data_IF_648397982933
#
_entry.id   IF_648397982933
#
_cell.length_a   1.000
_cell.length_b   1.000
_cell.length_c   1.000
_cell.angle_alpha   90.00
_cell.angle_beta   90.00
_cell.angle_gamma   90.00
#
_symmetry.space_group_name_H-M   'P 1'
#
loop_
_entity.id
_entity.type
_entity.pdbx_description
1 polymer ?
#
# COMPACT_ATOMS: atom_id res chain seq x y z
N UNK A 1 -13.51 26.04 -3.86
CA UNK A 1 -13.74 24.20 -4.65
C UNK A 1 -14.33 23.22 -3.45
N UNK A 2 -13.51 23.56 -1.91
CA UNK A 2 -14.41 22.64 -1.30
C UNK A 2 -16.02 22.56 -0.79
N UNK A 3 -16.19 23.57 -0.53
CA UNK A 3 -17.69 23.83 -0.22
C UNK A 3 -18.71 23.57 -0.83
N UNK A 4 -18.70 23.69 -2.04
CA UNK A 4 -19.92 23.11 -3.86
C UNK A 4 -19.68 21.55 -3.50
N UNK A 5 -18.55 21.20 -2.75
CA UNK A 5 -18.12 19.27 -2.77
C UNK A 5 -19.06 18.29 -1.88
N UNK A 6 -19.55 19.09 -0.51
CA UNK A 6 -19.89 18.50 0.68
C UNK A 6 -21.70 17.81 0.04
N UNK A 7 -21.83 18.36 -0.81
CA UNK A 7 -23.48 18.00 -1.36
C UNK A 7 -23.46 17.45 -2.46
N UNK A 8 -22.38 16.69 -3.23
CA UNK A 8 -22.71 16.12 -4.48
C UNK A 8 -21.66 14.41 -4.15
N UNK A 9 -21.53 14.55 -3.45
CA UNK A 9 -21.12 12.96 -2.94
C UNK A 9 -21.87 12.38 -2.30
N UNK A 10 -23.17 12.62 -2.30
CA UNK A 10 -24.44 11.25 -1.67
C UNK A 10 -25.78 10.93 -2.56
N UNK A 11 -25.37 11.32 -4.32
CA UNK A 11 -26.49 10.98 -4.60
C UNK A 11 -26.52 10.21 -6.19
N UNK A 12 -25.48 9.76 -6.64
CA UNK A 12 -25.25 8.88 -8.13
C UNK A 12 -23.76 8.41 -8.07
N UNK A 13 -23.66 6.81 -8.64
CA UNK A 13 -22.96 6.37 -9.54
C UNK A 13 -22.06 6.94 -10.87
N UNK A 14 -22.93 7.86 -11.81
CA UNK A 14 -22.86 8.66 -12.30
C UNK A 14 -21.21 9.99 -11.97
N UNK A 15 -21.35 9.82 -10.60
CA UNK A 15 -20.40 10.77 -9.97
C UNK A 15 -18.70 10.17 -10.16
N UNK A 16 -18.77 9.22 -9.93
CA UNK A 16 -17.20 8.55 -10.34
C UNK A 16 -16.62 8.62 -11.54
N UNK A 17 -17.46 8.31 -12.63
CA UNK A 17 -16.78 8.46 -14.15
C UNK A 17 -16.87 10.56 -14.28
N UNK A 18 -17.43 11.39 -13.94
CA UNK A 18 -17.63 13.21 -13.97
C UNK A 18 -16.30 13.33 -13.14
N UNK A 19 -15.88 12.64 -12.21
CA UNK A 19 -14.35 13.55 -11.44
C UNK A 19 -13.70 12.93 -12.15
N UNK A 20 -12.81 11.67 -13.08
CA UNK A 20 -12.14 11.08 -13.69
C UNK A 20 -12.20 12.39 -15.09
N UNK A 21 -12.98 12.35 -15.70
CA UNK A 21 -13.13 13.30 -16.97
C UNK A 21 -13.17 14.69 -16.60
N UNK A 22 -13.54 15.16 -15.40
CA UNK A 22 -13.61 16.65 -15.45
C UNK A 22 -13.20 17.47 -14.56
N UNK A 23 -12.61 16.42 -13.17
CA UNK A 23 -11.91 17.42 -11.89
C UNK A 23 -10.10 16.55 -12.12
N UNK A 24 -9.65 15.27 -12.29
CA UNK A 24 -8.57 14.85 -12.33
C UNK A 24 -7.39 15.83 -13.36
N UNK A 25 -7.74 16.35 -14.51
CA UNK A 25 -7.07 17.32 -15.62
C UNK A 25 -6.74 18.41 -14.94
N UNK A 26 -7.93 19.30 -14.31
CA UNK A 26 -8.00 20.70 -13.96
C UNK A 26 -6.74 20.68 -12.21
N UNK A 27 -6.75 19.42 -11.73
CA UNK A 27 -5.60 19.38 -10.35
C UNK A 27 -4.00 19.02 -11.00
N UNK A 28 -4.27 18.55 -12.48
CA UNK A 28 -2.83 17.83 -13.13
C UNK A 28 -2.25 19.11 -13.92
N UNK A 29 -3.12 19.83 -14.42
CA UNK A 29 -2.86 20.83 -14.82
C UNK A 29 -2.45 22.02 -14.20
N UNK A 30 -2.74 22.30 -12.72
CA UNK A 30 -2.22 23.12 -11.92
C UNK A 30 -0.85 22.86 -11.35
N UNK A 31 -0.96 21.82 -11.07
CA UNK A 31 0.48 20.93 -10.53
C UNK A 31 1.37 20.81 -11.83
N UNK A 32 1.18 20.68 -12.82
CA UNK A 32 2.24 21.25 -13.97
C UNK A 32 2.58 22.67 -13.96
N UNK A 33 1.82 23.48 -13.65
CA UNK A 33 2.06 25.28 -14.14
C UNK A 33 3.05 25.37 -12.91
N UNK A 34 2.36 24.49 -11.57
CA UNK A 34 3.65 24.96 -10.71
C UNK A 34 4.65 24.73 -10.26
N UNK A 35 4.99 23.17 -11.04
CA UNK A 35 6.38 22.66 -11.48
C UNK A 35 6.97 23.60 -12.67
N UNK A 36 6.11 23.98 -13.77
CA UNK A 36 6.79 24.98 -14.46
C UNK A 36 7.59 26.27 -14.40
N UNK A 37 8.41 26.77 -14.98
CA UNK A 37 8.95 27.83 -14.25
C UNK A 37 9.53 28.45 -15.53
N UNK A 38 9.38 29.39 -16.14
CA UNK A 38 9.58 30.00 -17.67
C UNK A 38 10.92 31.03 -17.10
N UNK A 39 11.33 31.30 -15.61
CA UNK A 39 12.35 31.79 -15.25
C UNK A 39 13.82 31.57 -14.63
N UNK A 40 13.06 30.14 -14.24
CA UNK A 40 13.98 29.04 -13.25
C UNK A 40 14.32 27.71 -13.77
N UNK A 41 15.07 26.96 -14.00
CA UNK A 41 14.94 25.85 -14.03
C UNK A 41 14.38 24.68 -13.25
N UNK A 42 14.05 25.56 -11.75
CA UNK A 42 13.98 24.73 -10.51
C UNK A 42 12.45 25.95 -9.95
N UNK A 43 11.45 24.74 -9.61
CA UNK A 43 10.41 25.60 -9.21
C UNK A 43 10.61 26.03 -7.62
N UNK A 44 9.93 26.93 -7.31
CA UNK A 44 10.29 27.53 -5.61
C UNK A 44 9.86 26.80 -4.59
N UNK A 45 9.96 27.13 -3.46
CA UNK A 45 9.55 26.51 -2.82
C UNK A 45 8.27 25.99 -2.24
N UNK A 46 7.55 27.39 -2.49
CA UNK A 46 6.16 27.46 -1.99
C UNK A 46 5.21 26.80 -3.65
N UNK A 47 6.10 26.95 -4.70
CA UNK A 47 5.10 25.88 -5.49
C UNK A 47 5.17 24.50 -5.48
N UNK A 48 6.73 24.20 -5.21
CA UNK A 48 6.77 22.21 -4.40
C UNK A 48 5.48 21.82 -3.68
N UNK A 49 5.70 22.88 -2.65
CA UNK A 49 4.40 22.94 -1.41
C UNK A 49 3.33 22.81 -2.04
N UNK A 50 2.71 23.75 -2.67
CA UNK A 50 1.31 23.90 -3.63
C UNK A 50 1.36 22.33 -4.27
N UNK A 51 2.24 22.00 -4.88
CA UNK A 51 2.13 20.76 -5.82
C UNK A 51 1.49 19.66 -5.21
N UNK A 52 2.45 19.70 -4.20
CA UNK A 52 2.19 18.45 -3.33
C UNK A 52 1.11 18.03 -2.57
N UNK A 53 0.39 19.58 -2.09
CA UNK A 53 -1.13 20.00 -1.90
C UNK A 53 -2.04 19.53 -2.59
N UNK A 54 -2.24 20.03 -3.81
CA UNK A 54 -2.78 19.60 -5.46
C UNK A 54 -2.81 17.92 -5.42
N UNK A 55 -1.63 17.72 -5.52
CA UNK A 55 -1.61 16.14 -5.51
C UNK A 55 -2.37 15.39 -4.45
N UNK A 56 -2.08 15.66 -3.63
CA UNK A 56 -2.67 15.19 -2.26
C UNK A 56 -4.10 15.66 -2.12
N UNK A 57 -4.80 16.30 -2.53
CA UNK A 57 -6.55 17.20 -2.65
C UNK A 57 -7.05 15.77 -3.90
N UNK A 58 -6.18 15.68 -4.69
CA UNK A 58 -6.51 14.83 -5.84
C UNK A 58 -6.68 13.25 -5.23
N UNK A 59 -5.72 13.04 -4.85
CA UNK A 59 -6.03 11.69 -3.86
C UNK A 59 -7.06 11.67 -3.00
N UNK A 60 -7.25 12.48 -2.30
CA UNK A 60 -8.17 12.49 -1.09
C UNK A 60 -10.02 12.34 -1.86
N UNK A 61 -9.88 13.17 -3.05
CA UNK A 61 -10.79 13.23 -3.76
C UNK A 61 -11.00 11.86 -4.45
N UNK A 62 -10.09 11.26 -4.43
CA UNK A 62 -10.15 9.44 -5.13
C UNK A 62 -10.66 8.82 -4.37
N UNK A 63 -9.98 8.85 -3.11
CA UNK A 63 -10.46 7.94 -1.63
C UNK A 63 -12.01 8.41 -1.18
N UNK A 64 -12.34 9.47 -1.03
CA UNK A 64 -13.50 10.05 -0.84
C UNK A 64 -14.68 9.46 -1.66
N UNK A 65 -14.56 9.31 -2.99
CA UNK A 65 -15.47 8.80 -3.71
C UNK A 65 -15.77 7.66 -3.91
N UNK A 66 -14.30 6.88 -3.74
CA UNK A 66 -14.15 5.13 -3.72
C UNK A 66 -15.25 5.26 -2.33
N UNK A 67 -15.08 5.38 -1.21
CA UNK A 67 -15.53 5.40 -0.13
C UNK A 67 -17.19 5.28 -0.32
N UNK A 68 -17.44 6.53 -1.11
CA UNK A 68 -18.86 7.31 -0.97
C UNK A 68 -18.43 7.81 0.71
N UNK A 69 -17.64 8.74 0.95
CA UNK A 69 -17.94 9.37 2.12
C UNK A 69 -17.27 10.20 2.88
N UNK A 70 -17.12 11.45 3.34
CA UNK A 70 -15.94 12.74 3.41
C UNK A 70 -15.16 12.60 4.82
N UNK A 71 -14.02 12.47 4.60
CA UNK A 71 -12.65 11.91 5.37
C UNK A 71 -12.24 13.48 6.00
N UNK A 72 -12.13 13.00 7.66
CA UNK A 72 -11.74 14.09 8.52
C UNK A 72 -10.25 13.94 8.25
N UNK A 73 -9.71 15.39 7.32
CA UNK A 73 -8.25 15.27 6.69
C UNK A 73 -8.15 16.87 7.72
N UNK A 74 -6.78 16.83 8.37
CA UNK A 74 -5.78 18.35 8.70
C UNK A 74 -4.87 17.95 7.31
N UNK A 75 -4.19 19.18 6.42
CA UNK A 75 -2.58 19.00 5.78
C UNK A 75 -2.45 19.38 6.89
N UNK A 76 -0.82 18.58 7.16
CA UNK A 76 0.15 19.32 7.32
C UNK A 76 1.44 18.40 6.82
N UNK A 77 2.08 19.34 5.89
CA UNK A 77 3.21 19.15 4.75
C UNK A 77 4.12 18.87 5.71
N UNK A 78 4.43 19.83 6.88
CA UNK A 78 5.77 20.32 7.49
C UNK A 78 6.53 18.74 8.77
N UNK A 79 5.42 17.91 8.79
CA UNK A 79 5.29 17.09 9.47
C UNK A 79 6.13 15.59 9.26
N UNK A 80 7.17 15.75 8.54
CA UNK A 80 7.89 14.20 8.76
C UNK A 80 8.75 13.86 10.06
N UNK A 81 8.14 13.39 11.10
CA UNK A 81 8.90 13.27 12.40
C UNK A 81 10.02 11.52 12.14
N UNK A 82 9.79 11.21 10.78
CA UNK A 82 11.04 10.16 10.80
C UNK A 82 12.46 10.77 10.25
N UNK A 83 13.36 11.26 10.79
CA UNK A 83 14.70 11.66 10.35
C UNK A 83 15.27 10.59 9.55
N UNK A 84 15.16 8.95 9.68
CA UNK A 84 15.07 8.11 8.57
C UNK A 84 14.48 7.75 7.80
N UNK A 85 13.68 8.40 7.05
CA UNK A 85 13.00 8.31 6.06
C UNK A 85 13.13 9.35 4.82
N UNK A 86 13.24 8.98 3.42
CA UNK A 86 13.11 10.23 2.66
C UNK A 86 11.75 9.82 1.55
N UNK A 87 10.79 10.93 1.56
CA UNK A 87 9.76 11.20 0.87
C UNK A 87 9.67 11.56 -0.64
N UNK A 88 8.96 10.33 -0.99
CA UNK A 88 9.08 10.56 -2.55
C UNK A 88 7.59 10.62 -3.78
N UNK A 89 7.58 11.70 -3.86
CA UNK A 89 6.32 12.29 -4.65
C UNK A 89 6.54 12.03 -6.31
N UNK A 90 6.60 10.68 -6.43
CA UNK A 90 6.11 10.40 -8.49
C UNK A 90 4.80 11.10 -8.97
N UNK A 91 4.74 12.18 -9.61
CA UNK A 91 4.13 12.65 -10.35
C UNK A 91 3.81 12.60 -11.87
N UNK A 92 2.58 11.63 -12.46
CA UNK A 92 2.60 11.57 -13.65
C UNK A 92 1.63 12.51 -14.12
N UNK A 93 2.38 13.56 -15.23
CA UNK A 93 1.88 15.10 -16.02
C UNK A 93 2.06 14.25 -17.55
N UNK A 94 1.55 15.13 -17.98
CA UNK A 94 1.36 14.94 -19.33
C UNK A 94 2.57 14.48 -20.40
N UNK A 95 3.69 14.63 -20.27
CA UNK A 95 4.87 14.80 -20.86
C UNK A 95 5.91 14.32 -20.17
N UNK A 96 5.97 14.30 -18.73
CA UNK A 96 6.85 13.95 -18.02
C UNK A 96 6.35 13.25 -16.64
N UNK A 97 7.49 12.43 -16.03
CA UNK A 97 7.18 12.26 -14.41
C UNK A 97 8.09 13.27 -13.86
N UNK A 98 7.14 14.03 -12.87
CA UNK A 98 7.71 14.87 -11.83
C UNK A 98 7.95 14.18 -10.90
N UNK A 99 9.06 14.50 -9.97
CA UNK A 99 9.52 14.11 -8.75
C UNK A 99 9.55 15.07 -7.47
N UNK A 100 9.28 15.08 -6.94
CA UNK A 100 9.41 15.98 -5.30
C UNK A 100 9.85 15.02 -4.49
N UNK A 101 11.37 15.09 -3.88
CA UNK A 101 11.85 14.26 -3.26
C UNK A 101 11.99 15.53 -1.69
N UNK A 102 11.49 14.77 -0.69
CA UNK A 102 11.59 15.79 0.68
C UNK A 102 12.42 14.67 1.44
N UNK A 103 13.74 15.07 1.84
CA UNK A 103 14.65 14.61 2.78
C UNK A 103 14.59 15.63 4.44
N UNK A 104 14.86 14.25 5.43
CA UNK A 104 14.27 15.58 6.62
C UNK A 104 15.47 16.40 7.25
N UNK A 105 15.24 17.43 7.39
CA UNK A 105 15.94 19.09 7.30
C UNK A 105 16.31 19.08 6.04
N UNK A 106 16.21 19.33 5.04
CA UNK A 106 16.48 19.69 4.09
C UNK A 106 14.90 20.57 3.39
N UNK A 107 15.25 21.27 2.20
CA UNK A 107 13.88 22.04 1.32
C UNK A 107 14.34 20.90 0.25
N UNK A 108 12.63 20.98 -0.39
CA UNK A 108 12.27 20.06 -1.60
C UNK A 108 13.06 20.44 -2.52
N UNK A 109 13.71 19.03 -3.40
CA UNK A 109 14.04 18.84 -4.40
C UNK A 109 12.97 18.17 -5.26
N UNK A 110 13.41 19.32 -6.21
CA UNK A 110 12.97 18.68 -7.69
C UNK A 110 13.28 18.25 -8.74
N UNK A 111 13.30 17.17 -9.31
CA UNK A 111 13.30 15.66 -10.30
C UNK A 111 12.55 15.97 -11.10
N UNK A 112 12.91 15.45 -12.90
CA UNK A 112 12.05 15.27 -13.89
C UNK A 112 12.53 14.79 -14.66
N UNK A 113 11.47 13.23 -15.25
CA UNK A 113 12.06 12.74 -16.51
C UNK A 113 10.91 13.05 -17.48
N UNK A 114 11.43 13.78 -18.52
CA UNK A 114 10.48 13.70 -19.64
C UNK A 114 10.09 12.07 -20.58
N UNK A 115 9.10 12.41 -20.34
CA UNK A 115 8.21 11.21 -20.88
C UNK A 115 6.83 10.83 -21.07
N UNK A 116 6.39 10.73 -22.21
CA UNK A 116 4.59 10.92 -21.83
C UNK A 116 4.12 9.79 -21.22
N UNK A 117 2.98 10.93 -20.60
CA UNK A 117 2.16 10.04 -19.51
C UNK A 117 1.91 8.34 -20.03
N UNK A 118 1.31 8.34 -21.45
CA UNK A 118 0.58 6.83 -22.23
C UNK A 118 2.12 6.10 -22.54
N UNK A 119 3.13 6.23 -22.92
CA UNK A 119 4.45 5.44 -22.35
C UNK A 119 4.49 5.23 -20.89
N UNK A 120 4.70 5.94 -19.97
CA UNK A 120 4.83 5.58 -18.73
C UNK A 120 3.95 4.41 -18.22
N UNK A 121 2.12 4.87 -18.25
CA UNK A 121 1.31 3.91 -17.72
C UNK A 121 1.11 2.90 -18.80
N UNK A 122 1.61 2.33 -19.96
CA UNK A 122 1.63 1.22 -21.05
C UNK A 122 2.64 0.40 -20.46
N UNK A 123 3.78 1.09 -19.82
CA UNK A 123 5.11 0.54 -19.14
C UNK A 123 4.75 0.14 -17.86
N UNK A 124 3.95 0.31 -17.16
CA UNK A 124 3.34 -0.12 -15.55
C UNK A 124 2.48 -0.85 -15.91
N UNK A 125 1.63 -1.04 -16.84
CA UNK A 125 0.66 -2.37 -17.32
C UNK A 125 1.23 -3.47 -17.50
N UNK A 126 2.33 -3.37 -18.49
CA UNK A 126 3.23 -4.58 -18.79
C UNK A 126 3.85 -5.28 -17.68
N UNK A 127 4.18 -4.25 -16.96
CA UNK A 127 5.12 -4.80 -15.72
C UNK A 127 4.33 -5.56 -14.90
N UNK A 128 3.01 -4.75 -14.44
CA UNK A 128 2.26 -5.56 -13.12
C UNK A 128 2.02 -6.75 -14.08
N UNK A 129 1.32 -6.69 -15.33
CA UNK A 129 0.94 -7.71 -15.69
C UNK A 129 1.64 -9.16 -15.97
N UNK A 130 3.13 -8.84 -16.24
CA UNK A 130 4.14 -9.42 -15.88
C UNK A 130 4.67 -10.10 -14.60
N UNK A 131 4.47 -9.29 -13.62
CA UNK A 131 4.65 -9.39 -12.34
C UNK A 131 3.40 -10.69 -11.37
N UNK A 132 2.08 -10.18 -12.19
CA UNK A 132 1.33 -12.08 -11.99
C UNK A 132 1.64 -12.69 -12.48
N UNK A 133 2.84 -13.12 -13.56
CA UNK A 133 2.43 -14.61 -14.09
C UNK A 133 3.68 -14.91 -13.77
N UNK A 134 3.66 -16.09 -14.15
CA UNK A 134 4.77 -17.46 -13.91
C UNK A 134 6.14 -17.28 -14.90
N UNK A 135 7.61 -17.13 -14.41
CA UNK A 135 8.32 -16.90 -15.83
C UNK A 135 8.61 -16.09 -16.55
N UNK A 136 8.04 -14.83 -16.32
CA UNK A 136 8.43 -13.81 -16.94
C UNK A 136 9.25 -12.88 -16.38
N UNK A 137 9.94 -12.93 -15.54
CA UNK A 137 11.32 -12.35 -14.39
C UNK A 137 11.96 -11.40 -15.57
N UNK A 138 12.08 -11.86 -17.12
CA UNK A 138 13.22 -11.23 -17.92
C UNK A 138 12.45 -10.35 -18.15
N UNK A 139 10.70 -9.98 -18.44
CA UNK A 139 10.31 -9.01 -18.92
C UNK A 139 9.99 -8.10 -18.32
N UNK A 140 9.48 -8.78 -16.56
CA UNK A 140 9.62 -7.91 -15.45
C UNK A 140 10.78 -6.73 -15.09
N UNK A 141 12.24 -7.77 -15.41
CA UNK A 141 13.30 -6.97 -15.23
C UNK A 141 13.05 -5.57 -16.54
N UNK A 142 12.72 -6.07 -17.63
CA UNK A 142 13.15 -5.25 -18.88
C UNK A 142 11.86 -3.57 -18.54
N UNK A 143 10.77 -4.09 -18.30
CA UNK A 143 10.31 -3.01 -18.10
C UNK A 143 10.44 -2.16 -16.47
N UNK A 144 10.80 -2.89 -15.46
CA UNK A 144 11.70 -2.58 -14.21
C UNK A 144 12.61 -1.33 -14.16
N UNK A 145 14.04 -1.76 -14.94
CA UNK A 145 14.75 -1.04 -15.35
C UNK A 145 14.46 0.49 -16.23
N UNK A 146 13.31 0.65 -17.26
CA UNK A 146 12.91 1.79 -17.70
C UNK A 146 11.98 2.62 -16.27
N UNK A 147 11.36 1.64 -15.82
CA UNK A 147 10.11 2.50 -14.55
C UNK A 147 11.69 3.16 -13.06
N UNK A 148 12.63 2.21 -12.65
CA UNK A 148 13.98 3.07 -12.30
C UNK A 148 14.36 3.83 -13.07
N UNK A 149 14.83 4.04 -14.24
CA UNK A 149 15.29 4.92 -14.68
C UNK A 149 14.83 6.27 -14.70
N UNK A 150 13.32 6.52 -15.09
CA UNK A 150 12.14 7.09 -14.50
C UNK A 150 12.09 8.03 -13.23
N UNK A 151 12.28 7.10 -12.39
CA UNK A 151 11.50 7.27 -10.92
C UNK A 151 12.88 7.60 -9.46
N UNK A 152 13.87 6.66 -10.06
CA UNK A 152 14.85 6.63 -9.09
C UNK A 152 15.89 6.91 -9.15
N UNK A 153 16.41 6.47 -10.19
CA UNK A 153 18.08 6.99 -10.65
C UNK A 153 18.35 8.63 -10.96
N UNK A 154 17.27 9.71 -10.69
CA UNK A 154 17.26 10.84 -11.14
C UNK A 154 18.09 11.19 -9.07
N UNK A 155 17.24 10.38 -8.10
CA UNK A 155 17.28 10.68 -6.90
C UNK A 155 18.54 10.20 -6.20
N UNK A 156 19.33 9.04 -7.35
CA UNK A 156 20.54 8.64 -6.36
C UNK A 156 21.59 9.91 -6.02
N UNK A 157 21.68 10.94 -6.70
CA UNK A 157 22.93 11.37 -6.11
C UNK A 157 22.64 11.89 -4.95
N UNK A 158 21.10 12.36 -4.78
CA UNK A 158 20.71 12.91 -3.40
C UNK A 158 20.60 11.82 -2.28
N UNK A 159 20.28 10.98 -2.62
CA UNK A 159 19.94 9.49 -1.40
C UNK A 159 21.51 9.23 -1.10
N UNK A 160 22.15 8.99 -2.11
CA UNK A 160 23.64 8.77 -1.53
C UNK A 160 24.20 9.74 -0.75
N UNK A 161 23.78 11.02 -0.82
CA UNK A 161 24.72 12.34 0.22
C UNK A 161 24.05 12.39 1.42
N UNK A 162 23.00 11.43 1.76
CA UNK A 162 22.09 11.25 2.70
C UNK A 162 21.77 10.01 3.04
N UNK A 163 23.15 9.13 3.54
CA UNK A 163 23.44 8.31 4.57
C UNK A 163 22.85 7.57 5.27
N UNK A 164 21.81 8.29 6.20
CA UNK A 164 21.18 8.02 7.35
C UNK A 164 19.88 7.65 6.59
N UNK A 165 19.37 7.86 5.60
CA UNK A 165 17.85 7.79 4.98
C UNK A 165 18.26 5.77 4.96
N UNK A 166 17.15 5.48 5.56
CA UNK A 166 16.79 3.90 5.87
C UNK A 166 15.74 3.25 5.03
N UNK A 167 14.88 4.19 5.39
CA UNK A 167 13.44 4.00 4.29
C UNK A 167 12.99 4.78 3.78
N UNK A 168 12.66 4.51 2.41
CA UNK A 168 11.91 5.30 1.11
C UNK A 168 10.26 5.26 1.16
N UNK A 169 9.97 6.42 1.17
CA UNK A 169 7.97 6.03 1.57
C UNK A 169 7.77 6.89 0.32
N UNK A 170 7.04 5.87 -0.48
CA UNK A 170 6.46 6.09 -1.78
C UNK A 170 4.94 6.84 -1.35
N UNK A 171 4.73 8.44 -1.73
CA UNK A 171 3.20 8.88 -2.17
C UNK A 171 2.98 8.36 -3.76
N UNK A 172 2.42 7.46 -4.21
CA UNK A 172 2.21 7.00 -5.31
C UNK A 172 1.28 7.59 -6.14
N UNK A 173 1.27 8.48 -7.23
CA UNK A 173 0.48 8.89 -8.23
C UNK A 173 0.22 7.50 -9.30
N UNK A 174 -1.59 7.50 -9.99
CA UNK A 174 -1.82 7.14 -10.96
C UNK A 174 -1.65 5.64 -10.70
N UNK A 175 -1.48 4.99 -11.90
CA UNK A 175 -0.91 3.51 -12.07
C UNK A 175 0.17 3.27 -11.56
N UNK A 176 1.04 3.60 -11.01
CA UNK A 176 1.92 3.77 -9.97
C UNK A 176 2.11 3.29 -8.74
N UNK A 177 0.28 2.99 -8.34
CA UNK A 177 0.01 2.42 -7.10
C UNK A 177 0.34 1.34 -7.11
N UNK A 178 -0.42 0.76 -8.25
CA UNK A 178 -0.30 -0.73 -8.89
C UNK A 178 1.21 -1.47 -9.04
N UNK A 179 2.23 -1.14 -8.28
CA UNK A 179 3.55 -1.30 -9.18
C UNK A 179 4.60 -1.38 -7.56
N UNK A 180 4.44 -2.47 -6.86
CA UNK A 180 5.52 -2.62 -5.79
C UNK A 180 7.12 -2.20 -5.99
N UNK A 181 7.60 -1.13 -5.95
CA UNK A 181 8.43 0.02 -5.81
C UNK A 181 10.13 -1.27 -5.45
N UNK A 182 9.74 -2.05 -4.96
CA UNK A 182 10.60 -3.20 -4.37
C UNK A 182 11.52 -3.75 -5.74
N UNK A 183 10.59 -3.44 -7.02
CA UNK A 183 10.74 -4.31 -8.31
C UNK A 183 11.61 -3.48 -8.78
N UNK A 184 11.97 -2.20 -8.91
CA UNK A 184 12.35 -1.90 -9.90
C UNK A 184 13.73 -1.63 -10.27
N UNK A 185 14.03 -1.96 -10.84
CA UNK A 185 15.71 -2.39 -10.84
C UNK A 185 17.04 -1.56 -11.91
N UNK A 186 17.81 -1.48 -11.15
CA UNK A 186 19.33 -0.89 -11.12
C UNK A 186 20.44 -1.56 -12.59
N UNK A 187 20.14 -1.08 -13.85
CA UNK A 187 20.63 -1.76 -14.94
C UNK A 187 22.17 -1.34 -14.23
N UNK A 188 22.53 -0.35 -13.93
CA UNK A 188 23.94 0.16 -12.95
C UNK A 188 24.70 -1.45 -12.12
N UNK A 189 23.81 -1.32 -11.62
CA UNK A 189 24.40 -2.35 -10.33
C UNK A 189 23.64 -3.58 -10.48
N UNK A 190 23.01 -4.07 -12.03
CA UNK A 190 21.86 -5.26 -11.67
C UNK A 190 21.51 -5.83 -10.60
N UNK A 191 20.86 -4.61 -9.99
CA UNK A 191 20.17 -5.33 -8.62
C UNK A 191 18.89 -4.79 -8.22
N UNK A 192 17.93 -5.26 -8.07
CA UNK A 192 16.97 -4.83 -7.19
C UNK A 192 16.48 -3.32 -6.13
N UNK A 193 15.81 -2.73 -6.17
CA UNK A 193 15.87 -1.64 -5.31
C UNK A 193 15.54 -2.21 -3.63
N UNK A 194 15.20 -3.24 -3.84
CA UNK A 194 14.78 -3.91 -2.15
C UNK A 194 16.01 -4.76 -1.79
N UNK A 195 17.22 -5.01 -3.12
CA UNK A 195 18.50 -5.32 -2.57
C UNK A 195 19.11 -4.08 -2.14
N UNK A 196 19.35 -3.08 -2.39
CA UNK A 196 19.70 -1.73 -1.50
C UNK A 196 19.27 -1.84 -0.01
N UNK A 197 19.82 -0.61 0.79
CA UNK A 197 19.94 -0.87 2.34
C UNK A 197 18.09 -0.30 2.49
N UNK A 198 17.76 0.39 1.97
CA UNK A 198 16.19 0.96 1.96
C UNK A 198 14.90 0.08 2.01
N UNK A 199 14.36 -0.10 2.79
CA UNK A 199 12.57 -0.58 3.38
C UNK A 199 12.09 0.59 2.63
N UNK A 200 10.83 -0.23 2.06
CA UNK A 200 10.09 0.26 1.12
C UNK A 200 8.60 0.32 1.84
N UNK A 201 8.00 1.51 2.06
CA UNK A 201 6.77 2.14 1.89
C UNK A 201 6.10 2.59 1.04
N UNK A 202 4.56 2.61 1.23
CA UNK A 202 3.90 3.42 0.36
C UNK A 202 2.70 3.97 1.27
N UNK A 203 2.33 5.34 1.15
CA UNK A 203 2.10 6.19 1.70
C UNK A 203 0.88 6.80 0.93
N UNK A 204 -0.51 6.26 0.86
CA UNK A 204 -1.67 6.76 0.15
C UNK A 204 -1.84 8.48 0.67
N UNK A 205 -1.71 9.09 1.69
CA UNK A 205 -1.54 10.35 2.01
C UNK A 205 -0.86 10.13 3.53
N UNK A 206 0.19 11.54 3.61
CA UNK A 206 1.08 11.40 5.04
C UNK A 206 -0.09 11.39 6.41
N UNK A 207 -1.04 12.38 5.70
CA UNK A 207 -1.72 12.91 7.45
C UNK A 207 -2.88 11.99 7.44
N UNK A 208 -3.21 10.98 7.00
CA UNK A 208 -4.63 10.10 7.38
C UNK A 208 -3.40 9.23 8.23
N UNK A 209 -1.99 8.67 7.53
CA UNK A 209 -1.17 8.02 8.05
C UNK A 209 -0.28 8.42 8.67
N UNK A 210 -0.22 9.84 9.27
CA UNK A 210 0.93 9.94 10.05
C UNK A 210 1.84 9.05 10.42
N UNK A 211 2.96 8.94 10.37
CA UNK A 211 4.02 8.31 10.93
C UNK A 211 4.05 8.30 12.39
N UNK A 212 4.00 7.14 13.82
CA UNK A 212 3.75 6.94 14.74
C UNK A 212 4.71 5.74 15.57
N UNK A 213 5.78 5.90 15.89
CA UNK A 213 6.21 5.00 16.75
C UNK A 213 5.25 3.48 17.10
N UNK A 214 4.98 2.63 17.30
CA UNK A 214 3.99 1.63 18.30
C UNK A 214 4.53 1.64 19.39
N UNK A 215 3.58 2.19 20.55
CA UNK A 215 3.74 2.24 21.95
C UNK A 215 2.82 0.94 22.06
N UNK A 216 2.66 0.19 21.99
CA UNK A 216 1.59 -0.62 22.08
C UNK A 216 2.30 -2.05 22.09
N UNK A 217 2.15 -2.78 22.88
CA UNK A 217 2.86 -4.18 22.94
C UNK A 217 2.07 -5.17 21.88
N UNK A 218 3.12 -5.50 20.71
CA UNK A 218 1.99 -5.95 19.48
C UNK A 218 1.58 -7.16 20.28
N UNK A 219 0.11 -7.60 19.86
CA UNK A 219 -0.81 -8.44 19.91
C UNK A 219 -1.03 -9.18 19.31
N UNK A 220 -1.13 -10.23 17.96
CA UNK A 220 -1.65 -9.98 16.98
C UNK A 220 -2.91 -11.31 17.00
N UNK A 221 -4.29 -10.47 16.92
CA UNK A 221 -5.26 -11.61 16.18
C UNK A 221 -5.02 -12.18 15.30
N UNK A 222 -5.21 -13.78 15.05
CA UNK A 222 -4.47 -14.64 13.86
C UNK A 222 -6.27 -15.75 13.86
N UNK A 223 -6.33 -15.20 11.94
CA UNK A 223 -7.80 -16.03 11.59
C UNK A 223 -7.64 -16.23 10.34
N UNK A 224 -8.57 -17.18 9.56
CA UNK A 224 -8.45 -17.83 8.64
C UNK A 224 -8.96 -19.36 7.76
N UNK A 225 -8.92 -19.24 6.33
CA UNK A 225 -9.45 -20.17 6.46
C UNK A 225 -9.25 -20.99 4.91
N UNK A 226 -9.01 -22.20 4.99
CA UNK A 226 -8.12 -23.00 4.10
C UNK A 226 -9.06 -23.98 3.31
N UNK A 227 -10.35 -24.79 4.42
CA UNK A 227 -10.97 -25.88 3.46
C UNK A 227 -11.75 -25.21 1.88
N UNK A 228 -11.36 -25.83 0.69
CA UNK A 228 -12.00 -25.57 -0.28
C UNK A 228 -13.58 -25.40 -0.25
N UNK A 229 -14.24 -23.79 -0.82
CA UNK A 229 -15.27 -23.65 -0.54
C UNK A 229 -16.33 -23.30 -2.00
N UNK A 230 -17.81 -23.35 -2.14
CA UNK A 230 -18.19 -23.06 -3.29
C UNK A 230 -19.04 -21.65 -2.70
N UNK A 231 -19.68 -20.39 -3.13
CA UNK A 231 -19.84 -19.25 -2.33
C UNK A 231 -20.24 -18.48 -2.97
N UNK A 232 -21.57 -18.42 -3.45
CA UNK A 232 -22.93 -17.42 -4.22
C UNK A 232 -21.49 -17.70 -5.83
N UNK A 233 -21.56 -19.02 -6.42
CA UNK A 233 -21.21 -19.55 -7.73
C UNK A 233 -19.62 -19.44 -7.85
N UNK A 234 -19.03 -19.03 -6.95
CA UNK A 234 -17.29 -18.86 -7.16
C UNK A 234 -16.80 -19.79 -6.25
N UNK A 235 -15.38 -20.72 -6.73
CA UNK A 235 -14.68 -21.35 -6.06
C UNK A 235 -13.46 -21.25 -5.53
N UNK A 236 -13.83 -21.69 -4.30
CA UNK A 236 -12.15 -20.78 -3.60
C UNK A 236 -11.45 -22.58 -3.11
N UNK A 237 -10.24 -22.78 -3.81
CA UNK A 237 -9.16 -23.59 -3.31
C UNK A 237 -8.76 -23.66 -1.88
N UNK A 238 -7.92 -24.78 -1.80
CA UNK A 238 -7.71 -25.27 -0.78
C UNK A 238 -6.40 -24.13 -0.36
N UNK A 239 -6.05 -23.87 1.01
CA UNK A 239 -5.19 -23.16 1.51
C UNK A 239 -4.33 -23.77 1.99
N UNK A 240 -3.38 -24.93 2.06
CA UNK A 240 -2.53 -25.69 2.60
C UNK A 240 -1.85 -25.44 3.64
N UNK A 241 -1.16 -23.97 3.69
CA UNK A 241 -0.66 -23.58 4.75
C UNK A 241 -0.87 -22.98 5.82
N UNK A 242 -2.41 -22.84 5.57
CA UNK A 242 -3.30 -21.90 6.44
C UNK A 242 -2.55 -21.90 8.34
N UNK A 243 -2.38 -23.64 8.41
CA UNK A 243 -2.17 -23.92 10.02
C UNK A 243 -0.84 -23.41 10.11
N UNK A 244 0.11 -24.13 9.38
CA UNK A 244 1.34 -23.57 9.35
C UNK A 244 1.48 -22.08 9.66
N UNK A 245 1.53 -21.03 8.98
CA UNK A 245 1.56 -19.55 8.58
C UNK A 245 0.71 -19.14 10.36
N UNK A 246 -0.58 -19.28 10.60
CA UNK A 246 -1.64 -19.10 12.07
C UNK A 246 -0.93 -19.45 13.01
N UNK A 247 -0.26 -20.66 13.27
CA UNK A 247 0.36 -21.43 14.51
C UNK A 247 2.08 -20.83 15.00
N UNK A 248 2.50 -20.46 12.98
CA UNK A 248 3.89 -19.98 13.42
C UNK A 248 3.95 -18.75 13.69
N UNK A 249 3.37 -18.35 13.39
CA UNK A 249 3.17 -17.02 14.14
C UNK A 249 3.02 -16.42 15.21
N UNK A 250 1.88 -17.57 15.95
CA UNK A 250 2.14 -17.35 17.57
C UNK A 250 3.05 -17.92 18.16
N UNK A 251 4.39 -18.38 17.43
CA UNK A 251 5.35 -19.16 17.97
C UNK A 251 6.52 -17.69 17.63
N UNK A 252 6.13 -16.78 16.94
CA UNK A 252 7.00 -15.25 16.78
C UNK A 252 6.60 -14.09 17.77
N UNK A 253 5.39 -14.40 18.00
CA UNK A 253 4.74 -12.71 18.88
C UNK A 253 3.50 -13.74 19.69
N UNK A 254 3.30 -12.39 20.36
CA UNK A 254 1.84 -12.91 21.22
C UNK A 254 0.86 -13.01 20.60
N UNK A 255 0.15 -13.70 20.12
CA UNK A 255 -0.98 -13.90 19.60
C UNK A 255 -2.37 -14.89 19.92
N UNK A 256 -3.58 -14.41 19.35
CA UNK A 256 -4.70 -15.27 19.79
C UNK A 256 -4.54 -17.03 19.28
N UNK A 257 -5.16 -17.74 19.84
CA UNK A 257 -5.72 -19.07 19.34
C UNK A 257 -5.81 -19.08 17.92
N UNK A 258 -5.36 -19.11 16.62
CA UNK A 258 -6.13 -18.96 15.65
C UNK A 258 -7.48 -19.57 15.41
N UNK A 259 -8.70 -18.64 14.80
CA UNK A 259 -9.81 -19.05 14.83
C UNK A 259 -9.69 -19.64 13.08
N UNK A 260 -10.06 -21.32 12.51
CA UNK A 260 -9.43 -21.80 11.75
C UNK A 260 -10.78 -21.77 11.02
N UNK A 261 -11.07 -22.15 9.48
CA UNK A 261 -11.78 -22.83 9.14
C UNK A 261 -13.30 -22.73 9.20
N UNK A 262 -14.40 -23.75 9.76
CA UNK A 262 -15.66 -23.78 10.29
C UNK A 262 -15.68 -22.22 11.63
N UNK A 263 -14.76 -22.20 12.35
CA UNK A 263 -15.00 -21.36 13.28
C UNK A 263 -14.29 -19.54 12.88
N UNK A 264 -13.42 -19.70 11.65
CA UNK A 264 -13.23 -18.33 11.15
C UNK A 264 -14.78 -17.82 10.30
N UNK A 265 -15.68 -17.28 11.18
CA UNK A 265 -17.32 -16.83 10.96
C UNK A 265 -17.02 -15.30 11.16
N UNK A 266 -17.55 -15.02 10.74
CA UNK A 266 -18.34 -13.06 11.25
C UNK A 266 -18.16 -12.53 12.19
N UNK A 267 -19.35 -13.55 12.97
CA UNK A 267 -19.69 -13.58 14.22
C UNK A 267 -18.03 -13.96 15.45
N UNK A 268 -17.70 -15.18 15.33
CA UNK A 268 -16.41 -15.83 15.91
C UNK A 268 -15.19 -14.41 16.05
N UNK A 269 -15.01 -13.62 14.75
CA UNK A 269 -14.39 -12.67 14.37
C UNK A 269 -14.42 -11.58 15.57
N UNK A 270 -15.68 -11.10 15.59
CA UNK A 270 -16.24 -10.04 16.31
C UNK A 270 -16.06 -10.25 17.54
N UNK A 271 -16.43 -11.72 17.86
CA UNK A 271 -16.65 -11.77 19.37
C UNK A 271 -15.18 -11.71 19.83
N UNK A 272 -14.22 -12.99 18.99
CA UNK A 272 -12.71 -12.46 19.26
C UNK A 272 -11.75 -10.96 19.67
N UNK A 273 -12.71 -10.37 18.75
CA UNK A 273 -11.73 -9.06 18.11
C UNK A 273 -12.62 -8.24 19.42
N UNK A 274 -13.48 -8.00 19.89
CA UNK A 274 -14.20 -7.21 21.10
C UNK A 274 -13.42 -8.18 22.67
N UNK A 275 -13.61 -8.90 22.58
CA UNK A 275 -13.09 -9.33 23.93
C UNK A 275 -11.40 -9.20 24.04
N UNK A 276 -10.62 -9.19 23.01
CA UNK A 276 -9.56 -9.19 23.26
C UNK A 276 -8.68 -7.76 23.18
N UNK A 277 -7.53 -7.62 23.37
CA UNK A 277 -6.79 -6.74 23.93
C UNK A 277 -5.96 -6.60 22.50
N UNK A 278 -6.36 -7.00 20.92
CA UNK A 278 -5.30 -6.71 20.02
C UNK A 278 -4.57 -5.45 19.65
N UNK A 279 -3.55 -5.44 18.97
CA UNK A 279 -3.24 -4.37 18.18
C UNK A 279 -2.48 -4.51 16.78
N UNK A 280 -2.63 -5.88 16.55
CA UNK A 280 -2.51 -6.39 15.08
C UNK A 280 -3.68 -7.36 14.92
N UNK A 281 -4.10 -7.70 13.61
CA UNK A 281 -5.41 -8.65 13.10
C UNK A 281 -4.15 -9.22 11.86
N UNK A 282 -4.46 -10.57 11.55
CA UNK A 282 -3.99 -11.09 10.56
C UNK A 282 -4.76 -12.04 9.78
N UNK A 283 -4.93 -12.22 9.02
CA UNK A 283 -5.97 -12.64 7.83
C UNK A 283 -5.50 -13.46 6.82
N UNK A 284 -5.57 -15.19 6.85
CA UNK A 284 -4.85 -15.62 5.89
C UNK A 284 -6.37 -16.45 5.44
N UNK A 285 -6.53 -16.03 4.31
CA UNK A 285 -7.95 -16.40 3.50
C UNK A 285 -7.49 -16.08 1.46
N UNK A 286 -8.88 -16.41 0.92
CA UNK A 286 -9.22 -15.42 0.08
C UNK A 286 -10.09 -14.54 -0.45
N UNK A 287 -9.25 -13.46 -1.50
CA UNK A 287 -9.70 -11.91 -1.05
C UNK A 287 -9.43 -11.65 -2.36
N UNK A 288 -10.79 -10.73 -2.54
CA UNK A 288 -10.37 -9.34 -3.68
C UNK A 288 -10.90 -8.53 -3.67
N UNK A 289 -9.50 -7.14 -3.84
CA UNK A 289 -9.41 -6.13 -3.40
C UNK A 289 -9.29 -4.92 -4.79
N UNK A 290 -10.53 -4.30 -4.91
CA UNK A 290 -11.44 -3.96 -6.64
C UNK A 290 -11.51 -1.89 -5.85
N UNK A 291 -11.42 -1.79 -7.19
CA UNK A 291 -11.96 -0.25 -6.97
C UNK A 291 -13.56 0.24 -7.06
N UNK A 292 -13.57 -0.88 -7.31
CA UNK A 292 -15.18 -1.50 -7.12
C UNK A 292 -15.49 -1.75 -5.63
N UNK A 293 -16.08 -1.07 -4.44
CA UNK A 293 -16.23 -1.66 -3.26
C UNK A 293 -17.26 -2.82 -3.35
N UNK A 294 -17.82 -2.75 -3.98
CA UNK A 294 -19.08 -3.79 -4.26
C UNK A 294 -18.26 -5.46 -4.77
N UNK A 295 -17.34 -5.14 -5.40
CA UNK A 295 -16.43 -6.66 -5.69
C UNK A 295 -15.11 -6.60 -4.86
N UNK A 296 -15.07 -5.77 -3.42
CA UNK A 296 -14.05 -6.09 -2.68
C UNK A 296 -14.35 -7.23 -1.48
N UNK A 297 -14.15 -8.18 -1.03
CA UNK A 297 -14.29 -8.96 -0.09
C UNK A 297 -13.06 -10.48 0.40
N UNK A 298 -13.20 -10.56 1.80
CA UNK A 298 -12.72 -11.48 2.09
C UNK A 298 -13.22 -12.62 2.08
N UNK A 299 -12.79 -14.37 2.27
CA UNK A 299 -13.58 -15.37 2.42
C UNK A 299 -13.81 -15.22 3.99
N UNK A 300 -14.91 -15.61 4.63
CA UNK A 300 -14.82 -16.18 5.53
C UNK A 300 -15.82 -17.67 5.60
N UNK A 301 -16.30 -18.13 6.39
CA UNK A 301 -16.88 -19.55 6.48
C UNK A 301 -18.62 -19.95 6.19
N UNK A 302 -18.13 -20.28 4.55
CA UNK A 302 -19.36 -20.01 4.10
C UNK A 302 -20.03 -18.47 3.50
N UNK A 303 -19.24 -17.58 3.92
CA UNK A 303 -19.89 -16.40 3.36
C UNK A 303 -18.65 -15.64 3.21
N UNK A 304 -18.79 -14.24 2.22
CA UNK A 304 -18.32 -13.38 1.86
C UNK A 304 -18.12 -12.37 2.60
N UNK A 305 -17.20 -11.48 3.34
CA UNK A 305 -17.00 -10.41 4.19
C UNK A 305 -16.65 -9.29 3.07
N UNK A 306 -17.79 -8.62 2.88
CA UNK A 306 -17.69 -7.47 1.78
C UNK A 306 -16.76 -6.06 2.57
N UNK A 307 -16.23 -4.92 2.16
CA UNK A 307 -15.60 -3.89 2.43
C UNK A 307 -16.12 -3.37 3.75
N UNK A 308 -17.07 -3.15 3.75
CA UNK A 308 -18.17 -2.74 5.18
C UNK A 308 -18.42 -3.79 5.93
N UNK A 309 -17.87 -5.24 5.98
CA UNK A 309 -17.95 -6.23 6.92
C UNK A 309 -16.72 -6.07 7.46
N UNK A 310 -15.81 -5.78 6.63
CA UNK A 310 -14.08 -5.51 6.70
C UNK A 310 -14.43 -4.43 7.67
N UNK A 311 -14.39 -3.35 7.46
CA UNK A 311 -14.39 -1.83 8.67
C UNK A 311 -15.19 -2.40 10.02
N UNK A 312 -16.06 -2.65 9.38
CA UNK A 312 -17.08 -2.74 11.07
C UNK A 312 -16.80 -4.05 11.71
N UNK A 313 -16.05 -5.21 11.03
CA UNK A 313 -15.09 -5.86 11.90
C UNK A 313 -13.89 -5.38 12.81
N UNK A 314 -13.42 -4.68 12.31
CA UNK A 314 -12.30 -3.81 12.85
C UNK A 314 -12.45 -2.28 13.62
N UNK A 315 -13.71 -1.67 13.27
CA UNK A 315 -14.18 -0.45 14.14
C UNK A 315 -14.88 -0.95 15.34
N UNK A 316 -13.86 -1.10 16.71
CA UNK A 316 -14.37 -1.59 17.52
C UNK A 316 -15.33 0.26 17.72
N UNK A 317 -16.46 0.13 17.88
CA UNK A 317 -17.50 1.27 18.26
C UNK A 317 -17.81 1.33 19.90
N UNK A 318 -16.65 1.63 20.84
CA UNK A 318 -16.83 1.13 22.37
C UNK A 318 -16.75 2.83 22.73
N UNK A 319 -17.45 3.41 23.25
CA UNK A 319 -17.27 4.68 23.46
C UNK A 319 -16.42 5.04 24.84
N UNK A 320 -15.53 4.05 25.03
CA UNK A 320 -13.72 4.29 25.75
C UNK A 320 -12.55 3.22 25.57
N UNK A 321 -13.04 2.76 24.46
CA UNK A 321 -11.70 1.76 23.92
C UNK A 321 -11.57 2.02 22.45
N UNK A 322 -10.53 2.83 21.73
CA UNK A 322 -10.00 2.80 20.60
C UNK A 322 -9.46 1.75 20.80
N UNK A 323 -9.72 0.57 20.15
CA UNK A 323 -8.60 -0.28 19.80
C UNK A 323 -8.17 0.04 18.23
N UNK A 324 -7.71 0.71 18.35
CA UNK A 324 -6.90 1.53 17.54
C UNK A 324 -5.86 0.07 16.86
N UNK A 325 -5.83 -0.63 15.50
CA UNK A 325 -5.43 -1.55 15.18
C UNK A 325 -4.10 -0.83 14.25
N UNK A 326 -3.01 -1.75 14.87
CA UNK A 326 -1.45 -0.58 14.39
C UNK A 326 -1.31 -1.27 13.11
N UNK A 327 -1.42 -2.60 12.76
CA UNK A 327 -1.84 -3.33 11.72
C UNK A 327 -2.46 -4.51 11.71
N UNK A 328 -2.65 -4.09 10.68
CA UNK A 328 -3.82 -5.18 9.39
C UNK A 328 -2.56 -5.70 8.51
N UNK A 329 -2.74 -7.54 8.58
CA UNK A 329 -2.16 -8.24 7.58
C UNK A 329 -3.33 -8.93 6.90
N UNK A 330 -3.41 -8.92 5.38
CA UNK A 330 -4.15 -9.41 4.55
C UNK A 330 -3.39 -10.34 3.83
N UNK A 331 -3.39 -11.48 4.57
CA UNK A 331 -2.63 -12.82 3.25
C UNK A 331 -3.84 -13.26 2.79
N UNK A 332 -4.08 -12.44 1.67
CA UNK A 332 -4.95 -12.63 0.72
C UNK A 332 -5.13 -12.94 -0.31
N UNK A 333 -5.53 -14.18 -1.36
CA UNK A 333 -5.56 -14.39 -2.76
C UNK A 333 -6.04 -13.57 -3.20
N UNK A 334 -5.39 -12.51 -4.11
CA UNK A 334 -5.88 -11.56 -5.19
C UNK A 334 -6.29 -10.30 -5.13
N UNK A 335 -5.83 -10.32 -4.61
CA UNK A 335 -5.98 -7.80 -4.32
C UNK A 335 -5.51 -7.29 -6.73
N UNK A 336 -6.21 -6.82 -6.33
CA UNK A 336 -5.84 -6.19 -7.78
C UNK A 336 -5.58 -7.26 -8.85
N UNK A 337 -6.33 -8.08 -9.93
CA UNK A 337 -6.41 -8.69 -11.13
C UNK A 337 -6.98 -7.60 -11.85
N UNK A 338 -6.11 -6.24 -12.58
CA UNK A 338 -6.82 -5.92 -13.81
C UNK A 338 -7.43 -4.76 -13.15
N UNK A 339 -7.81 -4.12 -12.11
CA UNK A 339 -8.03 -3.09 -11.56
C UNK A 339 -6.91 -1.89 -11.16
N UNK A 340 -6.67 -0.64 -12.41
CA UNK A 340 -5.87 0.03 -12.05
C UNK A 340 -5.97 1.15 -10.58
N UNK A 341 -6.64 0.79 -9.54
CA UNK A 341 -6.83 1.30 -8.45
C UNK A 341 -7.53 0.46 -7.39
N UNK A 342 -7.18 -0.72 -7.09
CA UNK A 342 -7.43 -1.97 -6.30
C UNK A 342 -6.43 -0.80 -5.06
N UNK A 343 -5.55 -0.65 -5.18
CA UNK A 343 -4.58 -0.30 -3.32
C UNK A 343 -5.71 0.59 -2.81
N UNK A 344 -6.52 1.93 -3.83
CA UNK A 344 -7.57 2.67 -3.32
C UNK A 344 -8.24 1.54 -2.34
N UNK A 345 -8.85 0.66 -2.74
CA UNK A 345 -9.58 -0.56 -2.28
C UNK A 345 -8.70 -0.57 -0.84
N UNK A 346 -7.93 -1.24 -0.79
CA UNK A 346 -6.84 -1.48 -0.01
C UNK A 346 -6.66 -0.74 1.20
N UNK A 347 -6.26 0.63 0.76
CA UNK A 347 -6.16 2.14 1.41
C UNK A 347 -7.31 2.60 2.07
N UNK A 348 -8.46 2.59 1.47
CA UNK A 348 -9.92 2.61 1.82
C UNK A 348 -10.40 1.65 2.92
N UNK A 349 -9.97 -0.01 2.80
CA UNK A 349 -10.51 -0.36 4.01
C UNK A 349 -10.02 -0.08 5.30
N UNK A 350 -8.39 0.15 4.73
CA UNK A 350 -7.44 0.58 5.88
C UNK A 350 -7.83 1.18 7.02
N UNK A 351 -8.09 2.82 6.17
CA UNK A 351 -9.00 3.90 6.72
C UNK A 351 -9.71 3.75 7.81
N UNK A 352 -10.93 3.32 6.86
CA UNK A 352 -12.36 3.10 7.49
C UNK A 352 -12.05 2.00 9.24
N UNK A 353 -11.36 0.98 8.70
CA UNK A 353 -10.79 -0.48 9.55
C UNK A 353 -10.17 0.75 10.66
N UNK A 354 -9.80 1.95 10.77
CA UNK A 354 -8.66 2.51 11.35
C UNK A 354 -7.48 2.08 11.72
N UNK A 355 -6.93 1.15 10.24
CA UNK A 355 -5.37 1.24 10.65
C UNK A 355 -4.72 1.62 10.20
N UNK A 356 -3.81 1.77 10.94
CA UNK A 356 -2.57 2.76 11.08
C UNK A 356 -1.48 2.31 9.66
N UNK A 357 -1.51 0.59 9.65
CA UNK A 357 -0.87 0.25 9.00
C UNK A 357 -1.18 -1.26 7.88
N UNK A 358 -1.72 -1.48 6.69
CA UNK A 358 -1.93 -2.27 6.08
C UNK A 358 -0.78 -3.00 5.37
N UNK A 359 -0.34 -4.33 4.95
CA UNK A 359 0.17 -5.22 4.90
C UNK A 359 -0.63 -5.92 3.75
N UNK A 360 -0.36 -6.15 2.51
CA UNK A 360 -1.42 -6.94 1.77
C UNK A 360 -0.60 -7.40 0.49
N UNK A 361 -1.14 -8.28 -0.20
CA UNK A 361 -0.35 -9.02 -1.26
C UNK A 361 -1.01 -7.92 -2.65
N UNK A 362 -0.54 -7.82 -3.95
CA UNK A 362 -0.94 -7.13 -5.44
C UNK A 362 -1.37 -7.93 -6.01
N UNK A 363 -0.90 -9.38 -5.76
CA UNK A 363 -1.35 -10.23 -6.44
C UNK A 363 -1.43 -11.61 -5.63
N UNK A 364 -2.09 -13.02 -6.48
CA UNK A 364 -1.63 -14.06 -5.95
C UNK A 364 -0.30 -14.65 -5.38
N UNK A 365 -0.90 -14.66 -4.16
CA UNK A 365 1.03 -15.52 -3.80
C UNK A 365 0.67 -16.88 -3.74
N UNK A 366 1.56 -17.20 -4.00
CA UNK A 366 1.98 -18.80 -3.56
C UNK A 366 2.05 -19.42 -2.16
N UNK A 367 1.27 -20.22 -2.11
CA UNK A 367 0.89 -20.29 -0.53
C UNK A 367 2.49 -20.60 0.34
N UNK A 368 2.94 -21.61 -0.75
CA UNK A 368 4.57 -22.00 0.36
C UNK A 368 5.59 -21.11 0.64
N UNK A 369 6.18 -19.92 -0.41
CA UNK A 369 6.81 -18.60 -0.02
C UNK A 369 6.14 -17.73 0.61
N UNK A 370 4.75 -17.71 0.27
CA UNK A 370 3.77 -16.62 1.67
C UNK A 370 4.08 -16.69 2.64
N UNK A 371 4.04 -18.08 3.05
CA UNK A 371 4.10 -18.56 4.45
C UNK A 371 5.35 -18.41 4.69
N UNK A 372 6.52 -18.55 4.14
CA UNK A 372 7.85 -17.94 4.44
C UNK A 372 8.35 -16.14 4.65
N UNK A 373 7.78 -16.19 4.40
CA UNK A 373 7.78 -14.11 4.04
C UNK A 373 6.72 -13.70 5.28
N UNK A 374 5.79 -14.31 5.70
CA UNK A 374 4.92 -14.03 7.07
C UNK A 374 5.91 -14.71 8.54
N UNK A 375 6.37 -15.63 8.38
CA UNK A 375 7.11 -15.89 9.29
C UNK A 375 7.86 -15.23 9.62
N UNK A 376 8.85 -15.05 8.05
CA UNK A 376 10.27 -13.83 8.81
C UNK A 376 9.90 -12.50 9.14
N UNK A 377 8.93 -12.17 8.77
CA UNK A 377 8.27 -10.91 8.83
C UNK A 377 8.07 -10.79 10.39
N UNK A 378 7.15 -11.57 11.13
CA UNK A 378 7.14 -11.73 12.40
C UNK A 378 7.98 -11.67 13.28
N UNK A 379 8.90 -12.64 12.96
CA UNK A 379 10.06 -12.83 13.80
C UNK A 379 11.32 -11.50 13.46
N UNK A 380 11.56 -11.02 12.33
CA UNK A 380 11.75 -9.53 12.69
C UNK A 380 11.22 -8.20 12.84
N UNK A 381 9.87 -8.43 13.48
CA UNK A 381 8.85 -7.71 13.86
C UNK A 381 8.86 -7.74 15.14
N UNK A 382 9.26 -8.47 15.94
CA UNK A 382 9.40 -9.37 16.83
C UNK A 382 10.62 -8.74 18.04
N UNK A 383 11.31 -8.36 16.41
CA UNK A 383 12.84 -7.57 17.20
C UNK A 383 12.90 -6.26 17.88
N UNK A 384 13.27 -5.83 18.84
CA UNK A 384 13.20 -3.85 19.56
C UNK A 384 13.69 -3.62 18.29
N UNK A 385 12.86 -2.07 18.37
CA UNK A 385 13.43 -1.02 17.10
C UNK A 385 13.48 -1.22 15.96
N UNK A 386 12.55 -2.50 15.75
CA UNK A 386 12.53 -3.12 14.02
C UNK A 386 11.31 -2.60 13.18
N UNK A 387 10.95 -1.90 12.61
CA UNK A 387 9.75 -1.06 12.07
C UNK A 387 9.01 -1.81 10.60
N UNK A 388 7.85 -1.77 11.04
CA UNK A 388 7.33 -2.63 9.65
C UNK A 388 7.90 -2.35 8.74
N UNK A 389 8.48 -1.61 7.77
CA UNK A 389 8.65 -1.72 6.61
C UNK A 389 10.09 -2.24 6.80
N UNK A 390 10.79 -2.16 8.08
CA UNK A 390 11.98 -3.03 7.97
C UNK A 390 12.19 -4.19 8.10
N UNK A 391 11.12 -4.63 8.74
CA UNK A 391 10.69 -6.43 8.87
C UNK A 391 10.33 -6.60 7.50
N UNK A 392 9.90 -6.12 7.12
CA UNK A 392 9.17 -6.58 5.59
C UNK A 392 10.58 -6.78 4.47
N UNK A 393 11.09 -5.18 4.21
CA UNK A 393 12.35 -5.72 3.68
C UNK A 393 13.22 -6.90 3.70
N UNK A 394 13.47 -7.04 5.31
CA UNK A 394 14.08 -8.24 5.22
C UNK A 394 13.76 -9.50 5.06
N UNK A 395 12.55 -9.37 5.20
CA UNK A 395 11.67 -10.68 5.00
C UNK A 395 11.82 -11.22 3.29
N UNK A 396 11.23 -9.82 2.07
CA UNK A 396 11.41 -10.30 1.04
C UNK A 396 13.02 -10.07 0.84
N UNK A 397 14.00 -9.30 1.13
CA UNK A 397 15.49 -10.24 1.05
C UNK A 397 15.83 -11.98 1.40
N UNK A 398 15.50 -11.95 2.35
CA UNK A 398 15.47 -13.77 3.04
C UNK A 398 14.82 -14.65 1.99
N UNK A 399 13.38 -13.92 1.21
CA UNK A 399 13.01 -14.72 0.31
C UNK A 399 13.52 -15.06 -0.92
N UNK A 400 13.82 -13.57 -1.48
CA UNK A 400 15.07 -13.28 -2.26
C UNK A 400 16.31 -14.65 -2.73
N UNK A 401 16.72 -14.59 -1.39
CA UNK A 401 17.88 -15.39 -1.49
C UNK A 401 17.29 -16.85 -2.25
N UNK A 402 16.44 -17.40 -1.75
CA UNK A 402 15.95 -18.70 -2.40
C UNK A 402 15.30 -18.68 -3.72
N UNK A 403 14.23 -17.56 -3.69
CA UNK A 403 13.55 -17.34 -5.09
C UNK A 403 13.58 -16.38 -5.91
N UNK A 404 14.58 -15.85 -6.60
CA UNK A 404 15.10 -14.77 -7.11
C UNK A 404 13.72 -13.87 -8.29
N UNK A 405 12.46 -14.72 -8.58
CA UNK A 405 11.37 -14.26 -9.26
C UNK A 405 10.95 -13.13 -8.74
N UNK A 406 11.10 -11.96 -8.74
CA UNK A 406 9.87 -10.99 -8.37
C UNK A 406 8.21 -11.48 -8.29
N UNK A 407 7.81 -11.91 -9.06
CA UNK A 407 6.17 -12.61 -9.02
C UNK A 407 6.04 -13.17 -7.22
N UNK A 408 7.04 -13.81 -6.85
CA UNK A 408 7.09 -14.67 -5.50
C UNK A 408 7.36 -13.93 -4.47
N UNK A 409 8.86 -12.63 -4.34
CA UNK A 409 9.20 -11.91 -3.58
C UNK A 409 8.69 -10.70 -2.86
N UNK A 410 8.14 -10.35 -4.25
CA UNK A 410 7.74 -8.39 -4.49
C UNK A 410 5.99 -8.57 -4.08
N UNK A 411 5.21 -9.92 -3.80
CA UNK A 411 4.09 -9.70 -3.64
C UNK A 411 3.11 -8.96 -2.29
N UNK A 412 3.95 -8.42 -1.77
CA UNK A 412 3.29 -7.99 -0.12
C UNK A 412 3.90 -6.30 -0.90
N UNK A 413 3.23 -5.51 -0.47
CA UNK A 413 3.45 -4.42 -0.16
C UNK A 413 2.76 -3.97 1.49
N UNK A 414 3.59 -2.76 1.73
CA UNK A 414 3.32 -1.88 3.03
C UNK A 414 2.41 -0.67 3.20
N UNK A 415 1.88 -0.63 3.10
CA UNK A 415 0.47 0.57 2.74
C UNK A 415 0.20 1.24 4.55
N UNK A 416 0.52 2.35 4.50
CA UNK A 416 0.39 3.73 5.45
C UNK A 416 1.81 3.83 6.29
N UNK A 417 1.36 3.97 7.63
CA UNK A 417 2.62 3.82 8.49
C UNK A 417 3.70 2.64 8.46
N UNK A 418 5.01 3.51 8.22
CA UNK A 418 5.90 2.43 8.04
C UNK A 418 6.63 1.97 9.33
N UNK A 419 6.46 3.22 10.23
CA UNK A 419 7.51 2.63 11.51
C UNK A 419 7.34 1.58 12.28
#
# INVERSE_FOLDING_TARGET
MQSARKDLIAVNPDVQFSFRDSAEPVYRELVDLLLTSEESPQPSQANLKQAIQQIDALQLAEIENFLRCSLPVTIAIDRIEDPQAALIYPILLADKIAIILQVPGKPLAYYQTLVPRKTVETTLQKLRNNLSERGKNPQVIAEAKKVYKWSIEPLKAELDKNPQIETLVFVLDGELRNIPMAVLYDEKSQKYLMQDKYAIAISPQLTLFAPQRLEKKLKVFTGGIGEAQNIDGKNFETIQKLKEELEGIGKKVPASQPLLDRNFTKTQIQNVLQTGNFSAVHLKTHGEFSSDPDETYIVAYKQLLKGQDIANLIETEDEGRSSNIELLVLSACQTASGDNRAVLGLAGIAVRAGARSTLSTLWEARDVPNTELMLKFYEELAKPGTTRAKALHIAQQSLFERHQAANIWATYILVGNWL
#
